data_IF_936865847792
#
_entry.id   IF_936865847792
#
_cell.length_a   1.000
_cell.length_b   1.000
_cell.length_c   1.000
_cell.angle_alpha   90.00
_cell.angle_beta   90.00
_cell.angle_gamma   90.00
#
_symmetry.space_group_name_H-M   'P 1'
#
loop_
_entity.id
_entity.type
_entity.pdbx_description
1 polymer ?
#
# COMPACT_ATOMS: atom_id res chain seq x y z
N UNK A 1 35.87 21.63 -36.48
CA UNK A 1 35.10 21.65 -35.26
C UNK A 1 34.48 22.88 -34.44
N UNK A 2 34.58 23.75 -34.57
CA UNK A 2 34.04 25.32 -34.44
C UNK A 2 32.74 24.96 -34.07
N UNK A 3 32.18 24.75 -36.02
CA UNK A 3 30.41 24.77 -36.23
C UNK A 3 30.37 23.68 -35.78
N UNK A 4 30.51 22.61 -34.92
CA UNK A 4 30.04 21.31 -34.25
C UNK A 4 29.96 21.59 -32.86
N UNK A 5 30.45 22.18 -32.25
CA UNK A 5 30.27 22.92 -31.18
C UNK A 5 29.55 23.49 -30.81
N UNK A 6 29.48 24.62 -31.64
CA UNK A 6 28.60 25.84 -31.51
C UNK A 6 27.06 25.12 -31.73
N UNK A 7 26.77 24.05 -33.06
CA UNK A 7 25.55 23.22 -33.11
C UNK A 7 25.03 22.85 -31.82
N UNK A 8 25.97 22.60 -31.34
CA UNK A 8 26.03 21.57 -29.91
C UNK A 8 25.58 21.86 -29.03
N UNK A 9 25.91 23.34 -29.01
CA UNK A 9 25.64 23.91 -27.83
C UNK A 9 24.53 24.43 -28.04
N UNK A 10 23.63 25.29 -28.92
CA UNK A 10 22.63 25.95 -29.23
C UNK A 10 21.49 25.12 -29.01
N UNK A 11 21.84 23.30 -29.66
CA UNK A 11 20.71 22.51 -29.35
C UNK A 11 20.56 21.86 -28.14
N UNK A 12 21.72 22.19 -26.96
CA UNK A 12 21.53 22.02 -25.85
C UNK A 12 20.98 22.65 -25.11
N UNK A 13 20.74 23.93 -24.88
CA UNK A 13 20.26 25.08 -24.87
C UNK A 13 18.56 24.80 -24.92
N UNK A 14 18.22 24.63 -26.44
CA UNK A 14 16.95 24.43 -27.04
C UNK A 14 16.41 22.76 -26.17
N UNK A 15 16.91 22.30 -26.42
CA UNK A 15 16.62 20.81 -26.12
C UNK A 15 16.43 20.29 -24.13
N UNK A 16 17.17 21.47 -23.38
CA UNK A 16 17.07 21.86 -21.93
C UNK A 16 16.09 22.28 -21.27
N UNK A 17 15.70 23.54 -22.30
CA UNK A 17 14.33 24.32 -21.97
C UNK A 17 13.05 23.14 -22.44
N UNK A 18 13.02 22.33 -23.82
CA UNK A 18 12.28 21.49 -23.96
C UNK A 18 11.99 20.49 -22.71
N UNK A 19 13.11 20.32 -22.33
CA UNK A 19 13.10 18.90 -21.50
C UNK A 19 12.22 19.48 -20.06
N UNK A 20 12.87 20.90 -19.70
CA UNK A 20 11.77 21.33 -18.99
C UNK A 20 10.59 21.81 -18.69
N UNK A 21 10.01 22.13 -20.19
CA UNK A 21 8.41 22.60 -20.38
C UNK A 21 7.67 21.41 -20.43
N UNK A 22 8.70 20.36 -21.37
CA UNK A 22 7.71 18.48 -21.55
C UNK A 22 7.26 18.03 -20.33
N UNK A 23 8.30 17.63 -19.11
CA UNK A 23 8.01 17.45 -17.57
C UNK A 23 7.84 17.75 -16.89
N UNK A 24 7.87 19.19 -16.58
CA UNK A 24 7.34 19.99 -15.71
C UNK A 24 5.69 20.26 -15.96
N UNK A 25 5.08 20.11 -14.96
CA UNK A 25 3.46 19.80 -14.65
C UNK A 25 3.55 21.15 -13.43
N UNK A 26 4.23 21.62 -12.50
CA UNK A 26 3.72 22.48 -11.88
C UNK A 26 4.62 24.11 -12.14
N UNK A 27 4.05 25.15 -11.50
CA UNK A 27 4.88 26.46 -11.73
C UNK A 27 6.54 25.38 -10.65
N UNK A 28 7.88 26.01 -10.76
CA UNK A 28 8.42 26.23 -9.52
C UNK A 28 8.04 26.81 -8.70
N UNK A 29 7.77 26.74 -6.85
CA UNK A 29 7.93 27.56 -6.31
C UNK A 29 9.02 28.09 -6.02
N UNK A 30 9.68 29.62 -6.01
CA UNK A 30 10.64 29.68 -5.58
C UNK A 30 10.99 30.61 -4.77
N UNK A 31 10.50 30.11 -3.65
CA UNK A 31 10.30 31.18 -2.40
C UNK A 31 11.62 30.81 -1.49
N UNK A 32 12.17 29.86 -1.55
CA UNK A 32 13.77 30.03 -1.13
C UNK A 32 14.87 30.15 -1.84
N UNK A 33 15.66 31.12 -1.54
CA UNK A 33 17.05 31.52 -2.75
C UNK A 33 17.70 30.02 -2.70
N UNK A 34 18.17 28.98 -1.60
CA UNK A 34 18.75 27.64 -1.67
C UNK A 34 18.30 27.19 -2.78
N UNK A 35 16.90 27.10 -3.25
CA UNK A 35 16.33 26.38 -4.06
C UNK A 35 16.46 26.29 -5.37
N UNK A 36 17.16 27.90 -5.52
CA UNK A 36 17.18 28.84 -6.79
C UNK A 36 18.83 28.55 -7.04
N UNK A 37 19.36 28.35 -6.20
CA UNK A 37 21.08 27.91 -6.52
C UNK A 37 20.58 26.46 -7.05
N UNK A 38 20.33 25.70 -5.62
CA UNK A 38 20.26 24.14 -6.13
C UNK A 38 19.51 23.65 -7.71
N UNK A 39 18.79 24.22 -8.25
CA UNK A 39 17.65 24.49 -9.57
C UNK A 39 19.14 24.70 -10.63
N UNK A 40 20.10 26.06 -10.26
CA UNK A 40 21.02 26.66 -11.41
C UNK A 40 22.08 25.37 -11.82
N UNK A 41 22.25 25.13 -10.02
CA UNK A 41 23.45 24.20 -10.38
C UNK A 41 23.37 22.58 -11.03
N UNK A 42 21.83 22.59 -10.72
CA UNK A 42 21.49 21.16 -11.79
C UNK A 42 20.94 20.86 -13.22
N UNK A 43 20.48 22.13 -13.54
CA UNK A 43 20.41 23.45 -14.52
C UNK A 43 22.05 23.05 -15.73
N UNK A 44 22.71 23.56 -14.92
CA UNK A 44 24.02 23.52 -15.33
C UNK A 44 24.35 21.85 -15.74
N UNK A 45 24.60 20.87 -14.38
CA UNK A 45 25.12 20.07 -15.35
C UNK A 45 24.19 19.29 -16.03
N UNK A 46 23.04 19.59 -16.01
CA UNK A 46 22.56 19.38 -17.21
C UNK A 46 22.29 19.42 -18.84
N UNK A 47 22.98 20.54 -18.89
CA UNK A 47 23.13 21.68 -19.67
C UNK A 47 24.57 21.06 -20.31
N UNK A 48 25.47 20.31 -19.38
CA UNK A 48 26.77 19.83 -19.50
C UNK A 48 26.42 18.57 -20.31
N UNK A 49 25.85 17.96 -19.66
CA UNK A 49 25.19 16.69 -20.34
C UNK A 49 25.05 16.15 -21.50
N UNK A 50 23.63 17.23 -21.57
CA UNK A 50 23.29 17.26 -23.08
C UNK A 50 24.07 18.07 -24.33
N UNK A 51 25.19 19.19 -24.02
CA UNK A 51 26.22 19.18 -24.88
C UNK A 51 27.03 18.18 -25.18
N UNK A 52 27.79 17.14 -24.06
CA UNK A 52 28.26 16.64 -24.60
C UNK A 52 27.91 15.48 -25.48
N UNK A 53 26.44 15.26 -25.10
CA UNK A 53 25.65 13.95 -25.39
C UNK A 53 25.65 14.09 -27.14
N UNK A 54 24.75 15.78 -26.85
CA UNK A 54 24.67 15.61 -28.70
C UNK A 54 26.13 16.02 -29.54
N UNK A 55 27.40 16.34 -28.83
CA UNK A 55 28.42 16.54 -29.65
C UNK A 55 29.06 15.44 -30.22
N UNK A 56 28.92 14.15 -28.88
CA UNK A 56 29.63 12.56 -29.46
C UNK A 56 28.34 12.47 -30.71
N UNK A 57 27.02 12.34 -30.32
CA UNK A 57 26.11 11.92 -31.31
C UNK A 57 26.72 12.59 -32.83
N UNK A 58 27.00 13.92 -33.04
CA UNK A 58 26.76 15.09 -33.90
C UNK A 58 28.03 14.28 -34.43
N UNK A 59 29.63 14.08 -34.06
CA UNK A 59 30.65 13.96 -34.37
C UNK A 59 30.61 12.25 -34.65
N UNK A 60 29.76 11.66 -34.46
CA UNK A 60 29.24 9.96 -34.76
C UNK A 60 28.81 10.18 -36.45
N UNK A 61 27.95 11.16 -36.41
CA UNK A 61 26.89 11.07 -37.33
C UNK A 61 28.04 11.91 -38.42
N UNK A 62 28.83 12.81 -38.47
CA UNK A 62 29.80 13.85 -39.33
C UNK A 62 30.98 12.73 -39.58
N UNK A 63 31.38 11.50 -38.93
CA UNK A 63 32.17 10.67 -39.47
C UNK A 63 32.33 9.63 -40.44
N UNK A 64 31.27 10.07 -40.90
CA UNK A 64 30.91 9.17 -41.94
C UNK A 64 30.21 7.57 -41.64
N UNK A 65 30.68 7.24 -40.20
CA UNK A 65 29.99 5.92 -40.09
C UNK A 65 28.57 5.72 -40.28
N UNK A 66 27.64 6.85 -40.38
CA UNK A 66 26.23 6.48 -40.27
C UNK A 66 26.11 6.69 -42.08
N UNK A 67 25.40 5.95 -42.43
CA UNK A 67 24.75 6.52 -44.02
C UNK A 67 24.02 7.13 -44.09
N UNK A 68 24.29 8.07 -45.31
CA UNK A 68 23.89 9.93 -45.13
C UNK A 68 22.95 10.01 -45.76
N UNK A 69 21.77 9.30 -44.96
CA UNK A 69 20.39 9.26 -45.66
C UNK A 69 19.74 9.96 -44.08
N UNK A 70 18.69 10.99 -44.26
CA UNK A 70 18.59 11.38 -43.14
C UNK A 70 17.46 10.79 -42.01
N UNK A 71 17.03 9.46 -42.76
CA UNK A 71 16.35 8.48 -41.86
C UNK A 71 17.27 7.80 -41.20
N UNK A 72 18.68 7.95 -41.30
CA UNK A 72 19.54 7.24 -40.28
C UNK A 72 20.07 8.40 -39.43
N UNK A 73 19.99 9.62 -39.90
CA UNK A 73 20.41 10.93 -39.04
C UNK A 73 19.51 10.88 -37.81
N UNK A 74 18.21 10.39 -38.01
CA UNK A 74 17.38 10.14 -37.31
C UNK A 74 17.04 8.96 -36.07
N UNK A 75 16.88 8.02 -37.08
CA UNK A 75 16.70 6.44 -36.32
C UNK A 75 18.09 6.21 -35.25
N UNK A 76 18.97 6.36 -35.77
CA UNK A 76 20.41 6.11 -34.86
C UNK A 76 21.00 7.00 -33.82
N UNK A 77 20.33 7.97 -33.62
CA UNK A 77 19.70 8.21 -31.80
C UNK A 77 18.97 7.86 -31.58
N UNK A 78 18.30 7.68 -32.37
CA UNK A 78 16.45 7.50 -31.54
C UNK A 78 16.79 6.37 -30.84
N UNK A 79 17.67 5.22 -31.68
CA UNK A 79 17.50 3.45 -30.78
C UNK A 79 18.54 3.97 -30.22
N UNK A 80 19.69 4.22 -30.12
CA UNK A 80 20.18 4.17 -29.02
C UNK A 80 20.84 4.81 -27.69
N UNK A 81 19.75 6.29 -27.59
CA UNK A 81 19.00 7.14 -26.79
C UNK A 81 17.65 6.73 -25.83
N UNK A 82 16.68 5.68 -27.02
CA UNK A 82 15.63 4.47 -26.44
C UNK A 82 16.45 3.24 -25.74
N UNK A 83 17.57 2.77 -25.93
CA UNK A 83 17.95 1.61 -25.27
C UNK A 83 18.49 2.26 -23.99
N UNK A 84 19.02 3.04 -24.05
CA UNK A 84 19.87 3.55 -22.65
C UNK A 84 18.79 4.38 -21.89
N UNK A 85 17.78 4.71 -22.28
CA UNK A 85 16.80 5.13 -21.40
C UNK A 85 16.13 4.16 -20.88
N UNK A 86 15.95 3.24 -21.71
CA UNK A 86 14.90 2.26 -20.94
C UNK A 86 15.80 1.29 -20.20
N UNK A 87 16.38 1.04 -20.40
CA UNK A 87 17.94 0.83 -19.24
C UNK A 87 17.96 1.43 -18.25
N UNK A 88 18.12 2.75 -18.07
CA UNK A 88 18.15 3.51 -17.00
C UNK A 88 16.44 3.58 -16.19
N UNK A 89 15.43 3.31 -16.80
CA UNK A 89 14.29 3.27 -16.34
C UNK A 89 13.97 2.07 -15.77
N UNK A 90 14.24 1.09 -16.28
CA UNK A 90 14.12 0.14 -16.24
C UNK A 90 14.61 -0.60 -14.69
N UNK A 91 16.16 -0.33 -14.27
CA UNK A 91 17.18 -0.51 -13.23
C UNK A 91 16.48 0.35 -12.12
N UNK A 92 16.07 1.32 -12.14
CA UNK A 92 16.49 2.33 -10.99
C UNK A 92 14.79 2.49 -10.46
N UNK A 93 13.27 2.21 -11.86
CA UNK A 93 12.63 2.77 -11.29
C UNK A 93 11.18 1.48 -11.16
N UNK A 94 11.64 0.99 -12.05
CA UNK A 94 10.84 -0.47 -12.10
C UNK A 94 11.47 -1.17 -10.99
N UNK A 95 10.26 -1.18 -10.14
CA UNK A 95 10.22 -1.94 -8.73
C UNK A 95 9.77 -3.98 -9.31
N UNK A 96 9.93 -4.19 -7.94
CA UNK A 96 8.85 -5.77 -8.27
C UNK A 96 8.03 -5.20 -8.18
N UNK A 97 6.87 -5.99 -9.20
CA UNK A 97 5.70 -6.53 -9.54
C UNK A 97 5.32 -7.67 -9.51
N UNK A 98 4.24 -7.73 -8.96
CA UNK A 98 3.09 -9.13 -8.95
C UNK A 98 2.58 -9.26 -10.30
N UNK A 99 1.29 -8.78 -10.51
CA UNK A 99 0.06 -8.76 -11.73
C UNK A 99 1.26 -8.37 -13.19
N UNK A 100 0.73 -8.61 -14.25
CA UNK A 100 1.45 -8.78 -15.21
C UNK A 100 1.03 -6.95 -15.69
N UNK A 101 -0.05 -6.78 -15.50
CA UNK A 101 -1.03 -5.60 -16.11
C UNK A 101 -0.01 -4.24 -15.49
N UNK A 102 0.38 -4.09 -14.07
CA UNK A 102 1.38 -3.30 -13.59
C UNK A 102 2.72 -3.58 -14.21
N UNK A 103 3.35 -4.26 -14.49
CA UNK A 103 4.44 -4.07 -15.56
C UNK A 103 4.15 -3.30 -17.14
N UNK A 104 2.78 -4.11 -17.78
CA UNK A 104 2.60 -3.41 -19.01
C UNK A 104 1.75 -1.94 -18.94
N UNK A 105 1.27 -1.16 -17.74
CA UNK A 105 1.25 0.28 -17.30
C UNK A 105 2.46 0.81 -17.50
N UNK A 106 3.65 0.27 -17.03
CA UNK A 106 5.01 0.95 -16.51
C UNK A 106 5.40 1.28 -18.33
N UNK A 107 5.58 -0.02 -18.81
CA UNK A 107 5.96 0.01 -20.36
C UNK A 107 5.32 1.00 -21.12
N UNK A 108 4.12 1.22 -21.16
CA UNK A 108 3.31 2.02 -21.50
C UNK A 108 3.14 3.35 -21.14
N UNK A 109 3.42 3.72 -20.14
CA UNK A 109 3.95 5.23 -19.79
C UNK A 109 5.52 5.72 -20.17
N UNK A 110 6.46 4.37 -20.00
CA UNK A 110 7.75 4.62 -20.78
C UNK A 110 7.44 5.09 -22.37
N UNK A 111 6.58 4.37 -22.90
CA UNK A 111 6.26 4.59 -24.47
C UNK A 111 5.75 5.87 -24.91
N UNK A 112 4.92 6.34 -23.61
CA UNK A 112 3.71 7.60 -23.88
C UNK A 112 4.57 8.88 -23.63
N UNK A 113 5.56 8.61 -22.50
CA UNK A 113 6.08 9.51 -21.72
C UNK A 113 7.65 9.78 -22.49
N UNK A 114 8.61 8.86 -22.29
CA UNK A 114 10.03 8.72 -22.56
C UNK A 114 10.31 8.61 -24.12
N UNK A 115 9.58 7.81 -24.74
CA UNK A 115 10.00 7.31 -26.37
C UNK A 115 8.99 8.50 -27.14
N UNK A 116 8.27 9.22 -26.63
CA UNK A 116 7.76 10.35 -27.59
C UNK A 116 9.03 10.97 -27.48
N UNK A 117 9.41 11.61 -26.57
CA UNK A 117 10.57 12.52 -25.94
C UNK A 117 11.96 12.37 -26.75
N UNK A 118 12.31 11.10 -26.48
CA UNK A 118 13.50 10.70 -27.44
C UNK A 118 13.03 11.00 -28.88
N UNK A 119 12.17 10.49 -29.37
CA UNK A 119 11.95 10.67 -31.01
C UNK A 119 12.07 12.04 -30.87
N UNK A 120 11.70 12.88 -30.37
CA UNK A 120 11.66 14.64 -30.90
C UNK A 120 12.55 15.14 -30.59
N UNK A 121 13.77 14.53 -29.81
CA UNK A 121 15.00 14.89 -29.45
C UNK A 121 15.86 14.55 -30.71
N UNK A 122 15.49 13.31 -31.25
CA UNK A 122 16.08 12.31 -32.58
C UNK A 122 16.43 13.23 -33.34
N UNK A 123 15.02 13.37 -33.78
CA UNK A 123 14.49 14.61 -34.92
C UNK A 123 15.36 15.83 -34.84
N UNK A 124 15.38 16.36 -34.23
CA UNK A 124 16.02 17.62 -33.95
C UNK A 124 17.54 17.85 -34.40
N UNK A 125 18.27 16.67 -32.91
CA UNK A 125 19.54 16.18 -33.71
C UNK A 125 19.86 15.65 -35.13
N UNK A 126 18.89 14.85 -35.79
CA UNK A 126 19.15 14.31 -36.65
C UNK A 126 18.73 15.70 -37.91
N UNK A 127 18.19 16.57 -37.79
CA UNK A 127 17.85 17.65 -39.03
C UNK A 127 19.12 18.80 -38.46
N UNK A 128 19.70 19.22 -37.23
CA UNK A 128 20.75 20.06 -36.96
C UNK A 128 22.35 19.71 -37.40
N UNK A 129 22.41 18.30 -37.46
CA UNK A 129 23.42 17.50 -38.10
C UNK A 129 23.18 17.30 -39.80
N UNK A 130 22.32 17.24 -40.34
CA UNK A 130 22.40 16.72 -41.23
C UNK A 130 23.21 17.30 -42.60
N UNK A 131 23.13 18.28 -42.79
CA UNK A 131 23.27 19.53 -44.19
C UNK A 131 24.69 19.38 -44.37
N UNK A 132 25.71 18.53 -43.87
CA UNK A 132 27.07 18.75 -44.46
C UNK A 132 27.35 17.43 -44.94
N UNK A 133 26.75 16.55 -45.74
CA UNK A 133 27.28 15.44 -46.48
C UNK A 133 27.37 15.93 -47.79
N UNK A 134 28.66 16.62 -48.32
CA UNK A 134 28.71 16.35 -49.40
C UNK A 134 28.22 14.64 -50.07
N UNK A 135 27.51 14.84 -51.53
CA UNK A 135 27.64 13.70 -52.55
C UNK A 135 28.60 12.69 -52.49
N UNK A 136 28.61 11.31 -51.17
CA UNK A 136 29.32 10.39 -51.34
C UNK A 136 28.46 9.33 -51.94
N UNK A 137 28.81 8.88 -53.03
CA UNK A 137 28.59 7.49 -53.69
C UNK A 137 28.02 6.48 -52.71
N UNK A 138 26.59 6.18 -53.18
CA UNK A 138 25.80 5.42 -51.95
C UNK A 138 26.78 4.23 -51.68
N UNK A 139 27.37 3.73 -50.33
CA UNK A 139 28.19 2.61 -50.00
C UNK A 139 27.02 1.36 -49.75
N UNK A 140 26.95 0.81 -50.22
CA UNK A 140 26.17 0.02 -49.83
C UNK A 140 25.97 -0.83 -48.76
N UNK A 141 27.52 -1.40 -48.96
CA UNK A 141 28.33 -2.26 -47.48
C UNK A 141 28.01 -1.10 -46.08
N UNK A 142 28.24 -0.04 -46.23
CA UNK A 142 27.15 0.76 -45.22
C UNK A 142 25.86 0.92 -44.42
N UNK A 143 25.35 0.91 -45.70
CA UNK A 143 23.94 0.58 -45.81
C UNK A 143 23.53 -0.44 -44.59
N UNK A 144 23.95 -1.89 -45.16
CA UNK A 144 23.63 -2.92 -44.51
C UNK A 144 24.10 -3.09 -43.34
N UNK A 145 25.17 -2.45 -42.92
CA UNK A 145 26.03 -2.62 -41.13
C UNK A 145 25.01 -1.65 -40.59
N UNK A 146 24.48 -0.34 -40.96
CA UNK A 146 23.60 0.37 -40.84
C UNK A 146 22.44 -0.08 -40.23
N UNK A 147 21.58 -0.98 -41.17
CA UNK A 147 20.31 -1.47 -40.79
C UNK A 147 20.64 -2.88 -40.00
N UNK A 148 21.53 -3.26 -40.06
CA UNK A 148 22.29 -4.60 -38.88
C UNK A 148 22.16 -3.78 -37.69
N UNK A 149 22.87 -2.78 -37.29
CA UNK A 149 22.72 -2.23 -36.19
C UNK A 149 21.95 -1.74 -35.42
N UNK A 150 20.74 -0.81 -36.30
CA UNK A 150 19.84 -0.41 -35.99
C UNK A 150 18.70 -1.93 -35.77
N UNK A 151 18.79 -2.93 -36.19
CA UNK A 151 17.90 -4.15 -36.30
C UNK A 151 18.53 -5.06 -34.63
N UNK A 152 19.92 -5.00 -34.64
CA UNK A 152 20.45 -5.40 -33.51
C UNK A 152 20.09 -4.79 -31.97
N UNK A 153 19.72 -3.34 -31.92
CA UNK A 153 19.73 -2.27 -31.00
C UNK A 153 18.55 -2.60 -30.69
N UNK A 154 17.36 -2.93 -31.55
CA UNK A 154 16.41 -3.03 -31.33
C UNK A 154 16.01 -4.49 -30.92
N UNK A 155 16.79 -5.46 -30.94
CA UNK A 155 16.37 -6.82 -30.46
C UNK A 155 17.22 -6.97 -29.16
N UNK A 156 18.08 -6.06 -29.24
CA UNK A 156 18.57 -6.16 -27.35
C UNK A 156 17.47 -5.33 -26.42
N UNK A 157 16.67 -4.18 -27.12
CA UNK A 157 15.95 -3.61 -26.46
C UNK A 157 14.72 -4.26 -26.11
N UNK A 158 13.88 -5.04 -26.81
CA UNK A 158 13.02 -6.29 -26.52
C UNK A 158 13.52 -7.03 -25.68
N UNK A 159 15.14 -7.84 -25.93
CA UNK A 159 15.62 -8.83 -24.99
C UNK A 159 15.70 -8.38 -23.60
N UNK A 160 15.88 -6.60 -23.23
CA UNK A 160 15.77 -5.74 -21.90
C UNK A 160 14.61 -6.21 -21.50
N UNK A 161 13.60 -5.93 -22.23
CA UNK A 161 12.02 -6.01 -21.41
C UNK A 161 11.83 -6.90 -20.91
N UNK A 162 11.99 -7.82 -21.63
CA UNK A 162 11.81 -9.40 -21.34
C UNK A 162 13.04 -9.73 -19.91
N UNK A 163 13.83 -9.64 -19.95
CA UNK A 163 14.81 -9.65 -18.87
C UNK A 163 14.62 -9.20 -17.10
N UNK A 164 13.76 -7.54 -18.34
CA UNK A 164 13.45 -6.78 -16.39
C UNK A 164 11.97 -7.59 -16.09
N UNK A 165 11.10 -7.43 -17.11
CA UNK A 165 9.97 -8.62 -16.53
C UNK A 165 10.32 -9.87 -15.67
N UNK A 166 11.28 -10.44 -16.24
CA UNK A 166 11.63 -11.91 -15.86
C UNK A 166 12.27 -12.15 -14.26
N UNK A 167 13.29 -10.57 -14.48
CA UNK A 167 14.50 -10.37 -13.19
C UNK A 167 13.58 -10.09 -11.95
N UNK A 168 12.50 -8.64 -11.96
CA UNK A 168 11.32 -7.58 -11.43
C UNK A 168 10.36 -8.67 -11.20
N UNK A 169 9.69 -9.14 -11.82
CA UNK A 169 8.56 -10.06 -11.36
C UNK A 169 8.86 -10.97 -9.91
N UNK A 170 7.70 -11.06 -8.90
CA UNK A 170 7.93 -11.19 -8.07
C UNK A 170 7.44 -13.21 -8.34
N UNK A 171 8.72 -13.82 -7.97
CA UNK A 171 7.91 -15.36 -8.21
C UNK A 171 6.96 -15.49 -6.59
N UNK A 172 5.50 -15.76 -7.34
CA UNK A 172 4.85 -16.17 -6.30
C UNK A 172 3.98 -17.34 -6.58
N UNK A 173 4.41 -18.37 -5.99
CA UNK A 173 3.28 -19.49 -6.05
C UNK A 173 1.67 -19.52 -6.66
N UNK A 174 1.54 -20.00 -7.54
CA UNK A 174 0.35 -20.11 -7.87
C UNK A 174 -0.26 -20.29 -7.11
N UNK A 175 -1.78 -19.78 -6.68
CA UNK A 175 -2.93 -20.71 -5.38
C UNK A 175 -3.01 -21.80 -5.73
N UNK A 176 -2.75 -22.79 -5.06
CA UNK A 176 -2.70 -24.00 -5.36
C UNK A 176 -4.55 -24.51 -5.51
N UNK A 177 -4.84 -24.97 -5.87
CA UNK A 177 -6.22 -25.58 -5.60
C UNK A 177 -6.38 -26.08 -3.82
N UNK A 178 -5.56 -26.61 -3.23
CA UNK A 178 -5.36 -26.54 -2.12
C UNK A 178 -5.97 -25.49 -0.84
N UNK A 179 -6.01 -23.72 -1.80
CA UNK A 179 -6.81 -22.61 -0.89
C UNK A 179 -7.70 -22.13 -1.41
N UNK A 180 -8.69 -22.97 -2.70
CA UNK A 180 -10.03 -22.87 -2.46
C UNK A 180 -11.03 -22.90 -1.84
N UNK A 181 -10.61 -23.91 -1.24
CA UNK A 181 -11.15 -24.20 -0.02
C UNK A 181 -11.52 -23.00 1.12
N UNK A 182 -10.66 -21.96 1.00
CA UNK A 182 -10.60 -20.85 1.93
C UNK A 182 -11.57 -19.96 1.75
N UNK A 183 -12.36 -20.02 2.44
CA UNK A 183 -13.44 -18.64 2.68
C UNK A 183 -13.15 -17.43 3.40
N UNK A 184 -13.54 -15.82 2.79
CA UNK A 184 -13.33 -15.04 3.53
C UNK A 184 -13.92 -14.74 5.17
N UNK A 185 -13.12 -14.16 5.92
CA UNK A 185 -14.22 -14.30 7.06
C UNK A 185 -15.19 -14.01 7.43
N UNK A 186 -15.36 -12.51 6.97
CA UNK A 186 -16.82 -11.83 6.66
C UNK A 186 -17.52 -12.90 5.53
N UNK A 187 -17.22 -14.48 5.09
CA UNK A 187 -18.30 -15.03 4.50
C UNK A 187 -19.39 -15.85 5.83
N UNK A 188 -20.04 -16.44 5.98
CA UNK A 188 -20.20 -17.92 6.55
C UNK A 188 -19.21 -18.99 6.19
N UNK A 189 -18.17 -18.94 7.07
CA UNK A 189 -17.14 -20.18 6.72
C UNK A 189 -17.81 -21.64 8.14
N UNK A 190 -18.01 -22.52 7.32
CA UNK A 190 -18.91 -23.72 8.23
C UNK A 190 -17.94 -25.26 7.42
N UNK A 191 -16.96 -25.60 8.64
CA UNK A 191 -16.81 -27.03 7.98
C UNK A 191 -17.95 -27.92 8.76
N UNK A 192 -17.58 -29.37 8.63
CA UNK A 192 -18.52 -30.43 9.55
C UNK A 192 -18.84 -30.62 10.91
N UNK A 193 -18.01 -29.74 11.32
CA UNK A 193 -18.10 -30.04 12.94
C UNK A 193 -18.20 -28.74 13.59
N UNK A 194 -17.73 -27.42 12.72
CA UNK A 194 -17.53 -26.05 13.59
C UNK A 194 -18.54 -25.03 12.16
N UNK A 195 -18.95 -23.84 13.00
CA UNK A 195 -18.95 -22.81 12.39
C UNK A 195 -18.55 -21.43 13.04
N UNK A 196 -17.96 -20.77 11.62
CA UNK A 196 -17.49 -19.43 12.17
C UNK A 196 -18.51 -18.09 11.48
N UNK A 197 -18.97 -17.46 12.74
CA UNK A 197 -19.52 -16.37 12.32
C UNK A 197 -19.72 -15.13 12.81
N UNK A 198 -19.92 -13.73 12.62
CA UNK A 198 -19.87 -12.71 12.94
C UNK A 198 -21.08 -12.27 14.17
N UNK A 199 -19.97 -12.32 15.32
CA UNK A 199 -20.65 -11.51 16.56
C UNK A 199 -21.07 -10.54 16.65
N UNK A 200 -19.81 -9.44 15.88
CA UNK A 200 -20.05 -7.49 16.02
C UNK A 200 -19.14 -7.05 15.40
N UNK A 201 -19.78 -5.95 14.89
CA UNK A 201 -18.73 -5.34 14.30
C UNK A 201 -18.97 -4.02 14.18
N UNK A 202 -17.72 -2.98 14.18
CA UNK A 202 -17.44 -1.82 14.47
C UNK A 202 -17.75 -1.05 13.42
N UNK A 203 -17.98 0.26 13.81
CA UNK A 203 -17.76 1.22 12.19
C UNK A 203 -16.44 1.75 12.22
N UNK A 204 -16.26 2.62 10.78
CA UNK A 204 -15.18 2.80 10.72
C UNK A 204 -14.03 4.68 12.40
N UNK A 205 -15.44 4.89 12.73
CA UNK A 205 -15.08 5.52 13.66
C UNK A 205 -15.28 4.89 15.31
N UNK A 206 -14.88 3.93 15.64
CA UNK A 206 -15.02 2.90 16.29
C UNK A 206 -14.51 1.73 16.41
N UNK A 207 -13.24 0.89 18.09
CA UNK A 207 -12.79 0.32 18.03
C UNK A 207 -13.34 -0.53 19.53
N UNK A 208 -12.81 -1.64 19.45
CA UNK A 208 -13.35 -2.58 20.61
C UNK A 208 -11.79 -2.98 21.31
N UNK A 209 -11.91 -3.03 22.34
CA UNK A 209 -11.20 -3.53 23.55
C UNK A 209 -10.75 -5.11 23.42
N UNK A 210 -10.14 -6.11 23.70
CA UNK A 210 -9.65 -7.54 24.33
C UNK A 210 -10.94 -7.65 25.54
N UNK A 211 -11.50 -8.98 24.85
CA UNK A 211 -12.33 -9.31 25.73
C UNK A 211 -12.24 -9.56 27.01
N UNK A 212 -13.16 -9.27 27.67
CA UNK A 212 -13.23 -9.57 29.49
C UNK A 212 -13.59 -10.77 29.84
N UNK A 213 -12.78 -11.84 30.75
CA UNK A 213 -14.25 -12.54 31.79
C UNK A 213 -14.71 -12.06 32.50
N UNK A 214 -15.72 -12.13 33.03
CA UNK A 214 -16.41 -12.18 34.27
C UNK A 214 -16.72 -13.21 34.90
N UNK A 215 -16.04 -13.71 36.39
CA UNK A 215 -15.77 -15.15 36.39
C UNK A 215 -17.36 -15.34 37.64
N UNK A 216 -17.72 -14.24 37.76
CA UNK A 216 -19.23 -14.85 39.12
C UNK A 216 -20.43 -14.78 38.22
N UNK A 217 -20.41 -13.91 36.76
CA UNK A 217 -21.61 -14.94 35.94
C UNK A 217 -21.51 -15.79 34.76
N UNK A 218 -19.56 -16.11 35.08
CA UNK A 218 -19.60 -16.41 33.22
C UNK A 218 -19.80 -16.42 32.07
N UNK A 219 -19.85 -14.98 32.38
CA UNK A 219 -20.00 -14.25 31.02
C UNK A 219 -18.61 -13.51 30.46
N UNK A 220 -18.95 -12.97 29.45
CA UNK A 220 -18.01 -12.60 28.47
C UNK A 220 -18.53 -11.19 27.92
N UNK A 221 -17.35 -10.07 28.51
CA UNK A 221 -17.60 -8.74 28.35
C UNK A 221 -16.68 -7.99 26.91
N UNK A 222 -17.50 -7.38 26.06
CA UNK A 222 -16.52 -6.82 24.93
C UNK A 222 -17.01 -5.84 25.10
N UNK A 223 -16.09 -4.65 24.94
CA UNK A 223 -16.46 -2.69 25.13
C UNK A 223 -16.07 -2.54 23.60
N UNK A 224 -16.73 -1.82 23.20
CA UNK A 224 -16.51 -0.71 22.04
C UNK A 224 -16.22 0.73 22.50
N UNK A 225 -15.23 1.32 21.92
CA UNK A 225 -15.11 2.74 22.23
C UNK A 225 -14.97 3.12 20.83
N UNK A 226 -15.15 4.55 21.02
CA UNK A 226 -15.14 6.00 20.05
C UNK A 226 -13.76 5.78 19.86
N UNK A 227 -13.13 6.09 18.70
CA UNK A 227 -11.80 6.14 17.84
C UNK A 227 -11.20 7.53 18.04
N UNK A 228 -10.48 7.69 19.51
CA UNK A 228 -9.90 8.67 19.76
C UNK A 228 -8.75 8.63 20.74
N UNK A 229 -7.94 9.47 20.43
CA UNK A 229 -6.11 9.83 21.09
C UNK A 229 -6.55 9.44 22.83
N UNK A 230 -7.44 9.50 23.54
CA UNK A 230 -7.01 9.71 24.67
C UNK A 230 -6.67 8.59 25.24
N UNK A 231 -6.13 8.64 26.87
CA UNK A 231 -5.68 7.31 27.38
C UNK A 231 -7.12 6.54 27.67
N UNK A 232 -8.21 7.65 28.22
CA UNK A 232 -9.52 6.91 28.80
C UNK A 232 -10.54 7.15 27.95
N UNK A 233 -10.44 6.63 26.75
CA UNK A 233 -10.98 6.32 25.34
C UNK A 233 -12.71 6.00 25.83
N UNK A 234 -13.33 6.81 25.34
CA UNK A 234 -14.74 7.38 25.19
C UNK A 234 -15.36 5.41 25.08
N UNK A 235 -16.51 5.32 25.79
CA UNK A 235 -17.23 3.88 25.55
C UNK A 235 -18.71 4.49 25.02
N UNK A 236 -18.46 3.76 23.83
CA UNK A 236 -19.74 3.09 22.94
C UNK A 236 -20.65 2.80 23.59
N UNK A 237 -20.80 1.48 23.69
CA UNK A 237 -20.99 0.39 23.98
C UNK A 237 -20.40 -0.84 24.75
N UNK A 238 -21.13 -1.68 25.41
CA UNK A 238 -20.54 -2.61 26.91
C UNK A 238 -21.51 -3.59 26.16
N UNK A 239 -21.14 -4.99 26.00
CA UNK A 239 -21.71 -6.24 25.24
C UNK A 239 -21.40 -7.46 26.47
N UNK A 240 -22.40 -7.77 26.69
CA UNK A 240 -22.80 -8.86 27.86
C UNK A 240 -23.02 -10.48 27.11
N UNK A 241 -21.54 -11.69 27.16
CA UNK A 241 -22.44 -12.74 26.20
C UNK A 241 -22.22 -13.95 27.04
N UNK A 242 -23.72 -14.85 27.35
CA UNK A 242 -23.41 -16.52 27.49
C UNK A 242 -22.10 -17.20 27.16
N UNK A 243 -22.27 -18.26 28.25
CA UNK A 243 -21.63 -19.38 27.63
C UNK A 243 -21.73 -19.99 26.22
N UNK A 244 -22.86 -19.66 25.51
CA UNK A 244 -23.14 -20.33 24.27
C UNK A 244 -22.69 -19.43 23.03
N UNK A 245 -22.27 -18.11 23.45
CA UNK A 245 -22.13 -16.85 22.31
C UNK A 245 -23.03 -16.38 22.01
N UNK A 246 -24.14 -15.72 23.08
CA UNK A 246 -25.18 -15.23 22.62
C UNK A 246 -24.89 -13.58 23.26
N UNK A 247 -25.66 -12.58 22.96
CA UNK A 247 -25.32 -11.32 23.19
C UNK A 247 -26.49 -11.45 24.20
N UNK A 248 -26.52 -11.34 25.44
CA UNK A 248 -27.82 -11.30 26.31
C UNK A 248 -27.97 -9.68 26.79
N UNK A 249 -26.90 -9.02 26.86
CA UNK A 249 -27.49 -7.45 27.13
C UNK A 249 -26.70 -6.78 26.62
N UNK A 250 -27.04 -5.32 26.33
CA UNK A 250 -26.11 -4.37 25.65
C UNK A 250 -26.61 -3.01 26.67
N UNK A 251 -25.53 -2.51 26.52
CA UNK A 251 -25.85 -0.93 27.46
C UNK A 251 -25.09 0.00 26.39
N UNK A 252 -25.45 0.79 26.19
CA UNK A 252 -25.01 2.12 25.30
C UNK A 252 -24.90 3.15 25.52
N UNK A 253 -23.86 3.72 24.96
CA UNK A 253 -23.76 5.50 25.73
C UNK A 253 -25.40 5.97 26.40
N UNK A 254 -25.94 5.93 25.30
CA UNK A 254 -27.06 6.51 25.31
C UNK A 254 -28.10 6.22 26.00
N UNK A 255 -28.29 5.17 26.70
CA UNK A 255 -28.88 4.18 27.52
C UNK A 255 -28.57 4.89 28.99
N UNK A 256 -27.30 5.69 28.86
CA UNK A 256 -26.50 6.46 30.25
C UNK A 256 -26.23 8.04 29.58
N UNK A 257 -26.17 8.36 29.18
CA UNK A 257 -25.82 9.85 28.94
C UNK A 257 -27.59 10.64 28.35
N UNK A 258 -28.21 11.22 29.04
CA UNK A 258 -29.06 12.12 28.40
C UNK A 258 -28.87 13.60 28.61
N UNK A 259 -29.46 13.77 27.26
CA UNK A 259 -28.93 15.28 26.66
C UNK A 259 -29.50 16.20 27.86
N UNK A 260 -29.87 16.19 29.20
CA UNK A 260 -30.52 17.05 30.49
C UNK A 260 -29.04 17.32 31.50
N UNK A 261 -28.46 16.27 31.49
CA UNK A 261 -27.18 15.88 32.60
C UNK A 261 -25.59 15.93 31.93
N UNK A 262 -25.21 16.93 31.29
CA UNK A 262 -24.03 16.79 30.79
C UNK A 262 -22.98 16.39 31.54
N UNK A 263 -23.09 16.27 32.54
CA UNK A 263 -22.48 15.88 33.67
C UNK A 263 -21.62 14.46 34.04
N UNK A 264 -21.89 13.45 33.06
CA UNK A 264 -21.67 12.27 32.67
C UNK A 264 -21.33 11.58 31.34
N UNK A 265 -20.35 12.61 30.59
CA UNK A 265 -19.82 12.63 29.60
C UNK A 265 -18.27 13.10 29.32
N UNK A 266 -17.37 12.34 28.83
CA UNK A 266 -17.47 11.05 28.00
C UNK A 266 -17.90 9.99 28.92
N UNK A 267 -18.41 8.86 28.69
CA UNK A 267 -18.61 7.73 29.60
C UNK A 267 -16.96 7.05 29.20
N UNK A 268 -16.81 6.17 30.70
CA UNK A 268 -14.99 5.49 30.33
C UNK A 268 -15.46 4.25 31.33
N UNK A 269 -14.98 3.01 31.18
CA UNK A 269 -14.60 1.82 31.91
C UNK A 269 -13.62 1.17 32.70
N UNK A 270 -13.46 1.54 33.69
CA UNK A 270 -12.39 1.69 34.37
C UNK A 270 -12.58 -0.05 35.42
N UNK A 271 -11.70 -1.17 34.76
CA UNK A 271 -12.20 -2.21 35.41
C UNK A 271 -13.75 -2.51 35.50
N UNK A 272 -14.22 -2.44 34.75
CA UNK A 272 -16.02 -3.09 34.64
C UNK A 272 -16.74 -1.87 35.20
N UNK A 273 -16.23 -1.04 35.65
CA UNK A 273 -16.86 0.31 36.48
C UNK A 273 -17.09 0.76 35.80
N UNK A 274 -18.25 1.93 34.97
CA UNK A 274 -18.69 2.79 34.28
C UNK A 274 -18.25 4.21 35.01
N UNK A 275 -17.95 5.08 34.67
CA UNK A 275 -17.80 6.37 34.80
C UNK A 275 -17.21 7.52 34.44
N UNK A 276 -17.76 8.55 34.63
CA UNK A 276 -17.73 10.08 34.10
C UNK A 276 -15.65 10.68 33.83
N UNK A 277 -15.48 11.42 33.11
CA UNK A 277 -14.11 11.52 32.92
C UNK A 277 -13.64 12.21 34.46
N UNK A 278 -14.31 12.89 35.27
CA UNK A 278 -13.90 13.17 36.36
C UNK A 278 -13.68 12.08 37.55
N UNK A 279 -14.02 10.60 36.91
CA UNK A 279 -14.67 9.77 38.58
C UNK A 279 -15.53 9.90 39.62
N UNK A 280 -16.66 10.95 39.26
CA UNK A 280 -17.41 11.73 40.77
C UNK A 280 -18.73 11.04 40.50
N UNK A 281 -19.07 9.96 39.49
CA UNK A 281 -19.97 9.22 39.74
C UNK A 281 -19.68 7.72 39.27
N UNK A 282 -20.63 6.89 39.52
CA UNK A 282 -20.06 5.66 39.45
C UNK A 282 -21.16 4.74 38.97
N UNK A 283 -21.14 3.66 37.96
CA UNK A 283 -22.02 2.71 37.89
C UNK A 283 -21.32 1.63 37.86
N UNK A 284 -21.82 0.64 38.43
CA UNK A 284 -21.75 -1.08 38.92
C UNK A 284 -22.18 -2.10 37.41
N UNK A 285 -22.89 -1.75 36.25
CA UNK A 285 -23.77 -2.24 35.37
C UNK A 285 -22.97 -3.73 34.54
N UNK A 286 -21.83 -3.99 34.39
CA UNK A 286 -21.04 -4.91 34.04
C UNK A 286 -21.02 -5.93 35.25
N UNK A 287 -21.15 -5.59 36.33
CA UNK A 287 -21.36 -6.51 37.47
C UNK A 287 -22.61 -6.80 37.99
N UNK A 288 -23.79 -6.44 37.94
CA UNK A 288 -24.91 -6.07 38.92
C UNK A 288 -26.33 -5.97 37.82
N UNK A 289 -26.13 -5.00 36.60
CA UNK A 289 -27.11 -4.71 35.77
C UNK A 289 -27.51 -3.32 36.12
N UNK A 290 -26.83 -2.57 36.83
CA UNK A 290 -27.55 -1.74 37.82
C UNK A 290 -27.16 -0.38 36.97
N UNK A 291 -28.01 0.58 36.28
CA UNK A 291 -27.64 1.73 35.60
C UNK A 291 -27.22 2.90 36.21
N UNK A 292 -27.72 2.98 37.90
CA UNK A 292 -28.06 3.79 38.42
C UNK A 292 -26.72 4.74 39.07
N UNK A 293 -26.52 5.57 39.28
CA UNK A 293 -25.16 6.85 39.08
C UNK A 293 -25.24 7.14 40.51
N UNK A 294 -24.02 6.43 41.02
CA UNK A 294 -23.99 7.02 42.49
C UNK A 294 -22.73 7.42 42.73
N UNK A 295 -22.76 8.44 43.53
CA UNK A 295 -21.52 9.05 43.66
C UNK A 295 -20.46 8.41 44.33
N UNK A 296 -19.31 8.85 44.07
CA UNK A 296 -17.82 7.43 44.30
C UNK A 296 -17.63 7.46 45.79
N UNK A 297 -18.13 9.12 46.47
CA UNK A 297 -17.82 8.85 47.56
C UNK A 297 -19.02 7.70 48.63
N UNK A 298 -19.71 7.58 47.42
CA UNK A 298 -20.79 6.68 48.70
C UNK A 298 -20.94 5.04 47.98
N UNK A 299 -20.22 4.95 46.65
CA UNK A 299 -20.29 3.78 46.29
C UNK A 299 -19.65 2.61 46.93
N UNK A 300 -20.11 1.49 46.46
CA UNK A 300 -19.77 0.27 47.44
C UNK A 300 -19.20 -0.62 46.95
N UNK A 301 -17.67 -0.72 46.70
CA UNK A 301 -16.97 -1.92 45.73
C UNK A 301 -17.28 -2.89 46.41
N UNK A 302 -17.52 -4.41 46.15
CA UNK A 302 -18.10 -5.79 46.61
C UNK A 302 -16.95 -6.21 45.93
N UNK A 303 -15.74 -7.29 46.67
CA UNK A 303 -15.22 -7.98 46.76
C UNK A 303 -15.22 -9.06 45.83
N UNK A 304 -15.67 -9.48 45.34
CA UNK A 304 -16.49 -9.90 44.45
C UNK A 304 -16.42 -9.51 42.76
N UNK A 305 -16.57 -8.25 43.03
CA UNK A 305 -16.81 -8.14 41.52
C UNK A 305 -15.13 -7.88 40.89
N UNK A 306 -14.70 -8.92 40.32
CA UNK A 306 -13.52 -8.75 39.63
C UNK A 306 -14.21 -9.18 38.04
N UNK A 307 -13.25 -8.57 37.15
CA UNK A 307 -13.40 -8.39 35.34
C UNK A 307 -11.98 -8.71 35.20
N UNK A 308 -11.83 -10.11 34.53
CA UNK A 308 -10.25 -10.35 33.84
C UNK A 308 -10.13 -10.33 32.45
N UNK A 309 -9.04 -9.68 31.84
CA UNK A 309 -8.39 -8.83 30.86
C UNK A 309 -8.12 -10.85 30.10
N UNK A 310 -8.81 -11.12 29.15
CA UNK A 310 -8.37 -12.29 28.23
C UNK A 310 -7.10 -12.31 27.23
N UNK A 311 -6.14 -12.85 27.03
CA UNK A 311 -5.10 -12.89 26.58
C UNK A 311 -5.42 -13.20 25.17
N UNK A 312 -4.69 -12.69 24.06
CA UNK A 312 -4.87 -13.78 22.64
C UNK A 312 -3.48 -14.49 22.98
N UNK A 313 -3.87 -15.50 22.12
CA UNK A 313 -3.29 -16.74 22.36
C UNK A 313 -2.68 -16.81 20.83
N UNK A 314 -1.70 -16.23 20.60
CA UNK A 314 -1.20 -16.31 19.42
C UNK A 314 -0.70 -17.64 18.48
N UNK A 315 -0.50 -18.45 19.26
CA UNK A 315 -0.32 -19.60 18.51
C UNK A 315 -1.07 -20.62 18.50
N UNK A 316 -2.47 -20.30 18.35
CA UNK A 316 -3.86 -20.66 18.32
C UNK A 316 -3.92 -20.57 16.59
N UNK A 317 -3.66 -19.55 16.28
CA UNK A 317 -3.44 -18.68 14.44
C UNK A 317 -2.18 -18.60 13.56
N UNK A 318 -2.36 -20.20 12.75
CA UNK A 318 -1.39 -19.76 11.99
C UNK A 318 -1.53 -19.44 10.50
N UNK A 319 -0.89 -18.62 10.03
CA UNK A 319 -0.61 -17.57 8.64
C UNK A 319 0.10 -19.17 8.13
N UNK A 320 -0.62 -19.51 6.94
CA UNK A 320 -0.02 -20.71 6.25
C UNK A 320 0.20 -20.09 4.95
N UNK A 321 -0.30 -19.05 4.64
CA UNK A 321 -0.15 -18.53 3.06
C UNK A 321 -0.39 -16.96 2.81
N UNK A 322 0.47 -16.46 2.04
CA UNK A 322 -0.28 -15.18 1.65
C UNK A 322 0.03 -14.39 0.18
N UNK A 323 -0.76 -14.52 -0.11
CA UNK A 323 -0.87 -14.47 -1.63
C UNK A 323 -0.91 -12.82 -2.08
N UNK A 324 -0.25 -12.26 -2.49
CA UNK A 324 -0.10 -11.31 -3.06
C UNK A 324 -0.87 -10.52 -4.36
N UNK A 325 -2.08 -9.47 -4.49
CA UNK A 325 -2.62 -9.06 -5.29
C UNK A 325 -2.13 -7.80 -5.95
N UNK A 326 -1.98 -6.63 -5.05
CA UNK A 326 -1.73 -5.34 -5.76
C UNK A 326 -0.65 -4.39 -5.03
N UNK A 327 0.35 -3.72 -5.50
CA UNK A 327 0.42 -2.95 -4.36
C UNK A 327 -0.38 -1.73 -4.07
N UNK A 328 0.64 -1.78 -2.54
CA UNK A 328 -0.16 -0.62 -1.30
C UNK A 328 0.42 0.37 -1.26
N UNK A 329 0.89 1.72 -1.57
CA UNK A 329 0.91 3.38 -1.64
C UNK A 329 0.79 3.58 -0.07
N UNK A 330 2.08 3.86 0.55
CA UNK A 330 1.51 4.28 2.43
C UNK A 330 2.36 5.18 2.35
N UNK A 331 1.99 6.40 3.11
CA UNK A 331 2.89 7.54 3.49
C UNK A 331 3.38 8.45 2.22
N UNK A 332 2.53 9.19 1.59
CA UNK A 332 2.45 9.56 0.25
C UNK A 332 3.34 8.97 -0.85
N UNK A 333 2.94 7.83 -0.36
CA UNK A 333 3.21 7.04 -2.17
C UNK A 333 5.07 6.93 -1.68
N UNK A 334 5.67 7.00 -0.96
CA UNK A 334 7.07 7.04 -0.68
C UNK A 334 7.42 4.94 -0.23
N UNK A 335 6.49 4.98 0.39
CA UNK A 335 6.97 3.11 0.89
C UNK A 335 5.68 2.51 0.07
N UNK A 336 6.60 1.43 -0.68
CA UNK A 336 5.37 0.35 -1.39
C UNK A 336 5.27 -0.99 -0.67
N UNK A 337 3.95 -1.26 -0.15
CA UNK A 337 3.82 -2.27 0.35
C UNK A 337 3.15 -3.15 -0.76
N UNK A 338 2.97 -4.27 -0.21
CA UNK A 338 2.06 -5.30 -0.95
C UNK A 338 1.19 -5.82 -0.25
N UNK A 339 -0.46 -5.47 -1.31
CA UNK A 339 -1.80 -5.84 -0.13
C UNK A 339 -1.65 -7.33 -0.58
N UNK A 340 -2.76 -8.05 -0.17
CA UNK A 340 -2.98 -9.29 -0.99
C UNK A 340 -4.23 -10.37 0.00
N UNK A 341 -4.41 -11.57 0.17
CA UNK A 341 -5.00 -12.18 1.09
C UNK A 341 -4.18 -13.43 1.76
N UNK A 342 -4.28 -13.03 2.92
CA UNK A 342 -3.74 -13.75 4.15
C UNK A 342 -4.52 -14.98 4.50
N UNK A 343 -3.81 -16.30 4.45
CA UNK A 343 -4.42 -17.51 4.97
C UNK A 343 -4.09 -18.03 6.08
N UNK A 344 -5.31 -18.36 6.77
CA UNK A 344 -5.05 -18.40 8.38
C UNK A 344 -5.89 -20.20 8.42
N UNK A 345 -5.18 -21.00 9.44
CA UNK A 345 -5.50 -22.24 9.70
C UNK A 345 -5.77 -21.98 11.34
N UNK A 346 -6.91 -22.57 12.13
CA UNK A 346 -7.16 -22.63 13.40
C UNK A 346 -7.30 -24.05 13.79
N UNK A 347 -6.42 -24.50 15.27
CA UNK A 347 -6.88 -25.51 15.00
C UNK A 347 -7.22 -25.78 16.19
N UNK A 348 -8.47 -26.65 16.00
CA UNK A 348 -9.77 -27.12 16.81
C UNK A 348 -10.02 -28.43 17.38
N UNK A 349 -9.66 -28.74 18.22
CA UNK A 349 -8.99 -30.38 18.75
C UNK A 349 -8.83 -31.14 17.26
N UNK A 350 -9.00 -31.91 16.44
CA UNK A 350 -8.35 -32.86 15.30
C UNK A 350 -8.67 -31.84 14.14
N UNK A 351 -9.55 -30.90 14.10
CA UNK A 351 -9.86 -30.08 12.57
C UNK A 351 -8.95 -28.68 12.73
N UNK A 352 -8.99 -27.91 11.34
CA UNK A 352 -8.35 -27.63 11.15
C UNK A 352 -9.26 -26.05 10.57
N UNK A 353 -9.65 -25.10 10.83
CA UNK A 353 -10.45 -24.58 10.47
C UNK A 353 -9.58 -23.52 9.81
N UNK A 354 -10.12 -23.43 8.08
CA UNK A 354 -9.48 -22.38 7.22
C UNK A 354 -9.94 -21.17 6.88
N UNK A 355 -9.67 -20.26 7.01
CA UNK A 355 -10.33 -18.59 6.21
C UNK A 355 -9.29 -18.04 5.60
N UNK A 356 -9.50 -17.10 5.15
CA UNK A 356 -8.97 -15.87 4.45
C UNK A 356 -9.08 -14.38 5.20
N UNK A 357 -8.22 -13.55 5.00
CA UNK A 357 -8.55 -12.34 5.39
C UNK A 357 -7.93 -11.76 3.94
N UNK A 358 -8.62 -10.67 3.44
CA UNK A 358 -8.91 -10.13 2.56
C UNK A 358 -8.13 -8.74 2.34
N UNK A 359 -7.26 -7.91 1.57
CA UNK A 359 -6.93 -6.65 1.61
C UNK A 359 -6.09 -6.54 2.82
N UNK A 360 -5.12 -7.22 3.50
CA UNK A 360 -4.53 -7.22 4.91
C UNK A 360 -3.84 -5.80 5.31
N UNK A 361 -3.88 -4.71 3.79
CA UNK A 361 -3.65 -3.23 4.09
C UNK A 361 -4.56 -2.70 3.94
N UNK A 362 -4.69 -1.47 4.65
CA UNK A 362 -5.76 -0.44 4.38
C UNK A 362 -4.99 0.89 4.66
N UNK A 363 -5.79 1.73 4.48
CA UNK A 363 -5.62 3.89 4.67
C UNK A 363 -6.70 3.75 5.51
N UNK A 364 -5.76 4.77 6.96
CA UNK A 364 -6.39 4.86 8.49
C UNK A 364 -6.60 6.20 8.40
N UNK A 365 -6.06 6.70 7.56
CA UNK A 365 -6.12 8.78 7.15
C UNK A 365 -6.06 9.20 5.51
N UNK A 366 -6.25 10.63 5.67
CA UNK A 366 -6.28 11.33 4.22
C UNK A 366 -4.43 11.15 3.72
N UNK A 367 -3.71 10.53 4.50
CA UNK A 367 -2.16 10.86 4.61
C UNK A 367 -2.02 9.64 4.09
N UNK A 368 -2.49 8.58 3.72
CA UNK A 368 -1.93 7.34 3.44
C UNK A 368 -1.36 6.36 4.35
N UNK A 369 -1.66 7.04 5.27
CA UNK A 369 -0.45 5.84 6.12
C UNK A 369 -1.05 4.37 6.55
N UNK A 370 -0.24 3.66 6.39
CA UNK A 370 -1.10 2.09 6.24
C UNK A 370 -0.61 1.32 7.40
N UNK A 371 -1.66 0.74 7.94
CA UNK A 371 -2.18 -0.30 8.39
C UNK A 371 -2.49 -1.43 8.13
N UNK A 372 -1.88 -2.29 8.77
CA UNK A 372 -1.96 -4.45 8.93
C UNK A 372 -3.07 -4.93 9.57
N UNK A 373 -4.13 -5.20 8.74
CA UNK A 373 -5.40 -5.98 9.84
C UNK A 373 -4.74 -6.62 10.71
N UNK A 374 -5.13 -6.75 12.07
CA UNK A 374 -4.42 -7.89 12.73
C UNK A 374 -5.48 -8.50 13.03
N UNK A 375 -4.94 -10.07 13.43
CA UNK A 375 -6.07 -10.75 13.44
C UNK A 375 -5.72 -11.78 14.61
N UNK A 376 -6.37 -11.83 15.97
CA UNK A 376 -6.22 -12.19 17.48
C UNK A 376 -7.38 -13.65 17.16
N UNK A 377 -6.45 -14.48 17.90
CA UNK A 377 -7.47 -15.54 18.55
C UNK A 377 -7.57 -15.55 20.53
N UNK A 378 -9.03 -15.95 20.95
CA UNK A 378 -8.96 -16.09 22.29
C UNK A 378 -10.03 -17.43 22.32
N UNK A 379 -8.77 -18.00 23.32
CA UNK A 379 -9.53 -19.32 23.75
C UNK A 379 -10.41 -18.66 25.06
N UNK A 380 -11.21 -19.47 25.67
CA UNK A 380 -12.28 -19.25 26.28
C UNK A 380 -12.62 -20.60 26.91
N UNK A 381 -11.75 -20.51 28.36
CA UNK A 381 -12.05 -22.08 29.39
C UNK A 381 -13.82 -21.43 29.87
N UNK A 382 -14.28 -23.00 29.19
CA UNK A 382 -15.59 -22.68 29.92
C UNK A 382 -16.81 -22.22 29.07
N UNK A 383 -16.90 -21.59 27.80
CA UNK A 383 -17.64 -21.44 26.90
C UNK A 383 -17.47 -22.57 26.02
N UNK A 384 -18.61 -22.38 25.69
CA UNK A 384 -19.04 -23.15 23.95
C UNK A 384 -18.28 -23.01 22.86
N UNK A 385 -17.70 -21.86 22.65
CA UNK A 385 -17.08 -21.35 21.36
C UNK A 385 -15.61 -21.10 21.88
N UNK A 386 -14.93 -20.20 20.82
CA UNK A 386 -13.80 -19.23 20.34
C UNK A 386 -14.04 -18.57 19.90
N UNK A 387 -13.39 -17.07 19.98
CA UNK A 387 -13.46 -15.88 19.76
C UNK A 387 -12.35 -15.17 18.83
N UNK A 388 -12.72 -14.93 17.32
CA UNK A 388 -11.61 -14.05 16.83
C UNK A 388 -11.89 -12.60 17.16
N UNK A 389 -11.05 -11.69 16.95
CA UNK A 389 -10.96 -10.24 16.67
C UNK A 389 -10.09 -9.45 15.53
N UNK A 390 -10.50 -9.12 14.43
CA UNK A 390 -9.86 -9.06 13.64
C UNK A 390 -10.14 -7.03 13.91
N UNK A 391 -8.95 -6.84 13.39
CA UNK A 391 -8.47 -5.19 13.23
C UNK A 391 -9.01 -4.42 14.39
N UNK A 392 -8.93 -4.75 15.22
CA UNK A 392 -9.86 -4.43 16.47
C UNK A 392 -10.96 -3.65 16.58
N UNK A 393 -11.81 -4.59 15.08
CA UNK A 393 -13.41 -3.77 14.74
C UNK A 393 -14.49 -4.55 15.04
N UNK A 394 -14.05 -6.24 14.58
CA UNK A 394 -15.12 -6.88 14.51
C UNK A 394 -14.47 -8.34 15.50
N UNK A 395 -15.70 -8.91 15.85
CA UNK A 395 -15.21 -10.15 16.75
C UNK A 395 -15.88 -10.93 16.01
N UNK A 396 -15.69 -12.42 15.61
CA UNK A 396 -15.73 -13.61 15.07
C UNK A 396 -16.29 -14.53 16.26
N UNK A 397 -17.36 -15.40 16.00
CA UNK A 397 -17.63 -16.83 17.45
C UNK A 397 -17.12 -17.96 15.94
N UNK A 398 -16.36 -18.38 16.93
CA UNK A 398 -16.25 -20.05 16.28
C UNK A 398 -17.13 -21.23 17.10
N UNK A 399 -18.18 -21.82 16.78
CA UNK A 399 -19.03 -22.57 17.67
C UNK A 399 -18.67 -23.71 16.87
N UNK A 400 -19.21 -25.28 17.83
CA UNK A 400 -19.41 -26.20 17.21
C UNK A 400 -20.52 -26.43 16.82
N UNK A 401 -20.70 -27.09 15.38
CA UNK A 401 -22.37 -27.51 15.41
C UNK A 401 -22.69 -28.97 16.08
N UNK A 402 -23.95 -28.61 16.86
CA UNK A 402 -24.53 -29.93 17.55
C UNK A 402 -26.18 -30.34 16.49
#
# INVERSE_FOLDING_TARGET
MENLNIKAFALAIALLIFTYSYYMKSEPNFIAFAAVIVFGVLAVVALVVYFFTIKFIGHTLASGKVYPHLAFHILWPFAVMSLLGWFIYGLFYVEPFGPNREFLHLVKVFVSKHLLFTAICSIAIGLTFFPNLKDKIPNELLLRKNQWYLGATFGVFLVSIVLIFITKKINQSALTNDYADYKSLDEINTSENFSIGKLLDTNDYMHTKPPYFLPNRNELIIITNYDDANKDQAVYAVYRINKNGDIIETLRESDVVNDSDNDFFPLICKNGILTDFKGKKLISWVFDSNIEKQAAEQFNFRDDWKIDTIKANSDAVKMVHFYKTNTFYCNDITDVKYNGNKYYEVRTGSEALKFRIDSVFLHIDNIQNCYEKKLEYYQLPGFNFSLLRLNERAYYIIKAKH
#
